data_IF_462989726188
#
_entry.id   IF_462989726188
#
_cell.length_a   1.000
_cell.length_b   1.000
_cell.length_c   1.000
_cell.angle_alpha   90.00
_cell.angle_beta   90.00
_cell.angle_gamma   90.00
#
_symmetry.space_group_name_H-M   'P 1'
#
loop_
_entity.id
_entity.type
_entity.pdbx_description
1 polymer ?
#
# COMPACT_ATOMS: atom_id res chain seq x y z
N UNK A 1 -10.66 -68.03 -19.19
CA UNK A 1 -10.24 -67.11 -20.92
C UNK A 1 -11.19 -66.13 -19.94
N UNK A 2 -10.33 -64.80 -20.43
CA UNK A 2 -10.40 -63.36 -20.09
C UNK A 2 -10.76 -63.15 -18.73
N UNK A 3 -8.93 -62.02 -18.83
CA UNK A 3 -9.46 -61.44 -18.09
C UNK A 3 -7.65 -60.67 -18.22
N UNK A 4 -7.49 -59.94 -19.01
CA UNK A 4 -6.35 -59.54 -19.02
C UNK A 4 -6.76 -58.10 -20.19
N UNK A 5 -6.74 -56.81 -19.66
CA UNK A 5 -6.84 -55.86 -20.45
C UNK A 5 -7.59 -54.61 -20.28
N UNK A 6 -7.11 -53.70 -18.95
CA UNK A 6 -7.19 -52.45 -18.83
C UNK A 6 -6.66 -51.47 -17.92
N UNK A 7 -5.16 -51.87 -18.06
CA UNK A 7 -3.85 -51.30 -17.46
C UNK A 7 -3.17 -50.50 -18.10
N UNK A 8 -3.56 -50.25 -19.67
CA UNK A 8 -3.07 -49.24 -20.63
C UNK A 8 -3.28 -47.64 -20.86
N UNK A 9 -4.27 -47.14 -20.31
CA UNK A 9 -4.81 -45.99 -20.39
C UNK A 9 -4.13 -44.57 -19.82
N UNK A 10 -2.88 -45.08 -18.69
CA UNK A 10 -2.61 -43.93 -17.87
C UNK A 10 -1.12 -43.67 -18.06
N UNK A 11 -0.53 -44.02 -18.87
CA UNK A 11 1.07 -43.56 -19.75
C UNK A 11 1.42 -42.81 -20.80
N UNK A 12 -0.41 -42.02 -20.83
CA UNK A 12 -0.52 -41.46 -22.10
C UNK A 12 -0.05 -39.93 -22.48
N UNK A 13 0.33 -39.02 -21.00
CA UNK A 13 0.60 -37.63 -21.35
C UNK A 13 2.11 -37.39 -21.47
N UNK A 14 2.93 -38.13 -20.50
CA UNK A 14 4.37 -38.00 -20.65
C UNK A 14 5.33 -37.93 -22.31
N UNK A 15 4.42 -38.85 -22.98
CA UNK A 15 5.08 -39.58 -23.94
C UNK A 15 4.61 -38.65 -25.81
N UNK A 16 3.39 -38.02 -25.13
CA UNK A 16 2.99 -37.30 -26.31
C UNK A 16 3.41 -35.68 -26.23
N UNK A 17 4.46 -35.33 -25.06
CA UNK A 17 5.08 -34.52 -25.16
C UNK A 17 6.63 -34.68 -25.88
N UNK A 18 6.80 -35.46 -25.73
CA UNK A 18 8.51 -36.06 -25.82
C UNK A 18 8.47 -36.28 -27.83
N UNK A 19 6.94 -36.30 -28.16
CA UNK A 19 7.11 -36.88 -29.69
C UNK A 19 6.74 -36.03 -30.33
N UNK A 20 5.94 -34.79 -29.71
CA UNK A 20 5.19 -33.09 -30.44
C UNK A 20 5.97 -32.21 -29.38
N UNK A 21 6.60 -32.33 -28.61
CA UNK A 21 7.36 -31.24 -27.95
C UNK A 21 8.46 -30.33 -28.83
N UNK A 22 8.21 -29.05 -29.32
CA UNK A 22 9.17 -28.70 -29.86
C UNK A 22 10.50 -29.21 -29.28
N UNK A 23 11.76 -28.92 -30.07
CA UNK A 23 13.13 -29.35 -29.63
C UNK A 23 13.39 -27.91 -29.22
N UNK A 24 13.83 -27.66 -28.08
CA UNK A 24 14.07 -26.76 -27.53
C UNK A 24 15.65 -26.55 -28.04
N UNK A 25 15.83 -25.55 -28.66
CA UNK A 25 16.67 -25.14 -29.66
C UNK A 25 18.18 -24.61 -28.63
N UNK A 26 18.70 -25.78 -27.99
CA UNK A 26 19.83 -25.20 -26.97
C UNK A 26 20.63 -24.25 -27.25
N UNK A 27 20.50 -22.53 -27.04
CA UNK A 27 21.06 -21.60 -27.63
C UNK A 27 22.96 -21.69 -26.64
N UNK A 28 23.53 -21.83 -27.87
CA UNK A 28 24.73 -22.11 -27.41
C UNK A 28 25.27 -20.74 -27.23
N UNK A 29 25.80 -20.40 -25.91
CA UNK A 29 26.10 -18.32 -26.05
C UNK A 29 26.62 -18.35 -24.47
N UNK A 30 26.85 -17.51 -24.28
CA UNK A 30 27.07 -16.55 -22.83
C UNK A 30 25.84 -16.00 -23.34
N UNK A 31 25.03 -15.73 -22.27
CA UNK A 31 23.80 -15.06 -22.04
C UNK A 31 24.01 -13.77 -21.26
N UNK A 32 24.08 -12.51 -22.06
CA UNK A 32 24.13 -10.94 -21.70
C UNK A 32 22.95 -10.83 -21.23
N UNK A 33 22.67 -10.18 -20.04
CA UNK A 33 21.18 -9.37 -20.16
C UNK A 33 21.64 -8.30 -21.04
N UNK A 34 19.98 -8.03 -21.88
CA UNK A 34 20.18 -6.83 -23.02
C UNK A 34 19.95 -5.65 -21.97
N UNK A 35 19.27 -5.51 -20.93
CA UNK A 35 18.82 -4.67 -20.03
C UNK A 35 19.65 -5.13 -19.09
N UNK A 36 20.41 -4.32 -18.43
CA UNK A 36 21.00 -4.23 -17.13
C UNK A 36 20.22 -2.61 -16.03
N UNK A 37 19.96 -3.17 -15.63
CA UNK A 37 18.93 -2.37 -14.77
C UNK A 37 20.04 -1.34 -13.83
N UNK A 38 20.23 -0.17 -13.62
CA UNK A 38 21.25 0.82 -12.37
C UNK A 38 21.25 -0.24 -11.20
N UNK A 39 22.20 0.02 -10.66
CA UNK A 39 22.33 -0.56 -9.32
C UNK A 39 21.32 0.25 -8.44
N UNK A 40 21.35 1.29 -8.39
CA UNK A 40 20.02 2.35 -8.11
C UNK A 40 19.99 2.85 -9.34
N UNK A 41 18.32 3.53 -9.23
CA UNK A 41 17.47 4.50 -9.76
C UNK A 41 17.57 5.78 -9.00
N UNK A 42 17.19 6.07 -7.92
CA UNK A 42 17.74 7.39 -7.17
C UNK A 42 19.67 7.42 -7.06
N UNK A 43 20.22 8.35 -7.04
CA UNK A 43 21.24 8.51 -6.33
C UNK A 43 21.28 9.89 -5.24
N UNK A 44 21.96 9.81 -4.17
CA UNK A 44 22.03 10.86 -3.22
C UNK A 44 22.96 12.16 -4.12
N UNK A 45 21.89 13.16 -3.81
CA UNK A 45 22.69 14.24 -4.24
C UNK A 45 23.83 15.16 -3.56
N UNK A 46 24.74 15.73 -3.99
CA UNK A 46 26.09 15.85 -3.42
C UNK A 46 25.70 17.17 -2.85
N UNK A 47 24.72 18.11 -2.79
CA UNK A 47 24.54 19.13 -1.69
C UNK A 47 23.67 18.68 -0.64
N UNK A 48 23.41 17.29 -0.55
CA UNK A 48 21.96 16.87 -0.06
C UNK A 48 23.17 16.12 1.20
N UNK A 49 24.31 15.44 0.96
CA UNK A 49 25.05 14.76 1.60
C UNK A 49 25.91 14.98 3.09
N UNK A 50 25.89 16.50 3.25
CA UNK A 50 25.94 17.09 4.46
C UNK A 50 25.06 17.27 5.69
N UNK A 51 23.95 16.90 4.56
CA UNK A 51 22.77 17.60 5.64
C UNK A 51 22.44 16.40 6.57
N UNK A 52 21.80 16.82 8.03
CA UNK A 52 22.11 15.89 8.94
C UNK A 52 20.42 15.38 9.08
N UNK A 53 19.70 14.02 9.14
CA UNK A 53 18.53 14.00 9.45
C UNK A 53 18.11 14.07 10.75
N UNK A 54 17.58 14.77 11.09
CA UNK A 54 16.96 15.09 12.38
C UNK A 54 15.44 14.92 12.09
N UNK A 55 15.23 13.67 13.09
CA UNK A 55 13.39 13.13 13.26
C UNK A 55 13.45 14.24 14.27
N UNK A 56 11.72 14.15 14.25
CA UNK A 56 10.76 14.32 15.15
C UNK A 56 10.89 13.37 16.18
N UNK A 57 10.36 14.47 17.77
CA UNK A 57 10.61 13.47 18.69
C UNK A 57 9.43 12.72 18.58
N UNK A 58 9.37 11.07 19.01
CA UNK A 58 8.27 10.17 19.31
C UNK A 58 6.92 10.72 19.69
N UNK A 59 6.07 10.00 18.97
CA UNK A 59 4.68 10.26 19.22
C UNK A 59 4.11 8.75 19.38
N UNK A 60 3.53 8.18 20.63
CA UNK A 60 2.61 7.36 20.61
C UNK A 60 1.14 7.33 20.49
N UNK A 61 0.34 6.41 18.91
CA UNK A 61 -0.71 7.00 18.47
C UNK A 61 -1.44 5.90 19.61
N UNK A 62 -2.63 6.14 19.89
CA UNK A 62 -3.75 5.28 20.81
C UNK A 62 -3.96 4.95 20.28
N UNK A 63 -4.53 4.67 18.86
CA UNK A 63 -5.38 4.60 17.59
C UNK A 63 -4.81 4.43 16.34
N UNK A 64 -4.99 3.89 15.00
CA UNK A 64 -4.23 4.04 13.80
C UNK A 64 -5.72 3.66 12.80
N UNK A 65 -6.68 4.90 12.18
CA UNK A 65 -8.05 4.48 12.05
C UNK A 65 -7.42 4.55 10.77
N UNK A 66 -6.75 4.52 9.96
CA UNK A 66 -6.54 4.69 8.47
C UNK A 66 -4.99 4.61 8.21
N UNK A 67 -4.89 4.41 6.57
CA UNK A 67 -3.33 4.61 6.12
C UNK A 67 -2.98 5.63 6.80
N UNK A 68 -1.48 5.30 7.09
CA UNK A 68 -0.53 6.53 7.61
C UNK A 68 -0.92 6.78 9.18
N UNK A 69 -2.01 6.37 10.00
CA UNK A 69 -2.50 6.71 11.26
C UNK A 69 -3.35 7.69 11.30
N UNK A 70 -3.30 8.59 10.46
CA UNK A 70 -3.92 10.13 10.28
C UNK A 70 -4.79 10.35 8.77
N UNK A 71 -5.70 11.38 8.70
CA UNK A 71 -6.15 11.53 7.51
C UNK A 71 -5.31 12.20 6.59
N UNK A 72 -3.80 12.86 7.37
CA UNK A 72 -3.36 13.59 6.30
C UNK A 72 -1.96 12.36 5.63
N UNK A 73 -1.94 11.49 6.25
CA UNK A 73 -0.98 10.38 6.27
C UNK A 73 0.24 10.40 6.57
N UNK A 74 0.57 11.81 7.08
CA UNK A 74 1.90 11.86 7.46
C UNK A 74 2.05 11.68 8.56
N UNK A 75 2.22 10.52 8.95
CA UNK A 75 2.39 9.74 10.17
C UNK A 75 3.63 10.25 11.45
N UNK A 76 4.76 10.19 10.57
CA UNK A 76 5.50 11.45 12.04
C UNK A 76 6.59 10.46 12.49
N UNK A 77 7.22 10.55 13.72
CA UNK A 77 7.49 9.08 14.17
C UNK A 77 7.08 8.91 15.60
N UNK A 78 6.72 7.29 14.98
CA UNK A 78 6.15 6.21 16.04
C UNK A 78 7.21 5.95 17.11
N UNK A 79 6.42 5.68 18.12
CA UNK A 79 7.10 5.41 19.46
C UNK A 79 7.01 3.78 19.39
N UNK A 80 8.34 3.25 19.49
CA UNK A 80 7.84 1.76 19.25
C UNK A 80 9.75 1.15 20.07
N UNK A 81 9.34 0.55 20.97
CA UNK A 81 10.56 -0.14 21.52
C UNK A 81 11.69 -0.97 20.72
N UNK A 82 13.07 -1.21 21.30
CA UNK A 82 14.14 -2.23 20.88
C UNK A 82 13.65 -3.53 20.61
N UNK A 83 14.78 -4.31 20.21
CA UNK A 83 14.79 -5.81 19.90
C UNK A 83 13.33 -6.37 19.77
N UNK A 84 12.42 -6.23 18.87
CA UNK A 84 10.84 -6.49 18.28
C UNK A 84 11.10 -7.90 18.13
N UNK A 85 10.29 -8.64 19.46
CA UNK A 85 9.69 -9.90 19.32
C UNK A 85 8.16 -10.25 19.06
N UNK A 86 8.00 -11.38 17.91
CA UNK A 86 6.72 -12.02 18.09
C UNK A 86 6.12 -11.83 19.45
N UNK A 87 4.99 -10.68 19.71
CA UNK A 87 4.22 -11.31 20.70
C UNK A 87 3.23 -12.39 20.39
N UNK A 88 2.40 -12.23 19.03
CA UNK A 88 1.13 -13.00 18.79
C UNK A 88 1.23 -13.12 17.45
N UNK A 89 0.16 -14.11 16.84
CA UNK A 89 0.12 -14.07 15.50
C UNK A 89 -1.31 -15.07 15.66
N UNK A 90 -2.16 -14.57 14.38
CA UNK A 90 -3.17 -14.33 13.79
C UNK A 90 -3.54 -14.64 12.46
N UNK A 91 -4.29 -15.71 12.26
CA UNK A 91 -5.05 -15.76 10.77
C UNK A 91 -6.02 -15.00 10.44
N UNK A 92 -5.78 -13.85 9.81
CA UNK A 92 -6.65 -12.97 9.46
C UNK A 92 -7.87 -13.55 8.57
N UNK A 93 -7.66 -14.22 7.69
CA UNK A 93 -8.64 -14.60 6.30
C UNK A 93 -7.63 -15.49 4.92
N UNK A 94 -8.08 -15.25 4.04
CA UNK A 94 -7.86 -15.35 2.96
C UNK A 94 -6.59 -14.41 2.38
N UNK A 95 -5.41 -14.96 2.12
CA UNK A 95 -4.20 -14.11 2.17
C UNK A 95 -4.29 -13.69 0.45
N UNK A 96 -3.51 -12.86 -0.12
CA UNK A 96 -3.22 -12.35 -1.26
C UNK A 96 -2.92 -13.62 -2.24
N UNK A 97 -3.46 -13.49 -3.54
CA UNK A 97 -2.85 -14.55 -4.84
C UNK A 97 -3.04 -13.79 -5.58
N UNK A 98 -2.90 -14.60 -7.21
CA UNK A 98 -2.75 -14.30 -8.52
C UNK A 98 -4.03 -13.63 -8.72
N UNK A 99 -4.84 -14.16 -8.06
CA UNK A 99 -6.75 -13.74 -8.72
C UNK A 99 -7.35 -13.47 -7.57
N UNK A 100 -6.64 -12.93 -6.18
CA UNK A 100 -7.15 -12.57 -5.18
C UNK A 100 -6.45 -11.52 -4.30
N UNK A 101 -6.76 -10.31 -4.07
CA UNK A 101 -5.81 -9.28 -3.65
C UNK A 101 -6.45 -9.07 -2.41
N UNK A 102 -5.81 -8.60 -1.35
CA UNK A 102 -6.09 -7.86 0.08
C UNK A 102 -5.45 -7.05 -0.53
N UNK A 103 -6.57 -5.23 -0.34
CA UNK A 103 -6.36 -4.51 -0.99
C UNK A 103 -5.60 -3.17 -0.18
N UNK A 104 -6.00 -2.76 0.80
CA UNK A 104 -5.63 -2.35 2.62
C UNK A 104 -5.14 -3.34 3.65
N UNK A 105 -4.31 -2.41 4.20
CA UNK A 105 -3.39 -3.05 5.91
C UNK A 105 -4.67 -2.85 6.73
N UNK A 106 -4.08 -3.14 7.71
CA UNK A 106 -4.84 -3.32 9.14
C UNK A 106 -4.88 -1.66 9.71
N UNK A 107 -6.07 -1.94 10.24
CA UNK A 107 -6.41 -0.53 10.94
C UNK A 107 -7.12 -1.19 12.85
N UNK A 108 -6.61 0.24 13.26
CA UNK A 108 -6.68 -0.06 15.21
C UNK A 108 -7.31 1.14 15.85
N UNK A 109 -8.04 0.32 16.81
CA UNK A 109 -8.27 1.12 17.58
C UNK A 109 -7.15 0.74 18.96
N UNK A 110 -7.70 1.10 20.17
CA UNK A 110 -6.90 1.26 21.69
C UNK A 110 -6.92 -0.52 21.99
N UNK A 111 -7.70 -1.06 21.51
CA UNK A 111 -8.08 -2.56 21.85
C UNK A 111 -7.83 -3.49 20.98
N UNK A 112 -8.46 -3.11 19.62
CA UNK A 112 -8.54 -3.95 18.62
C UNK A 112 -7.65 -3.95 17.15
N UNK A 113 -7.51 -4.87 16.43
CA UNK A 113 -6.90 -4.60 15.29
C UNK A 113 -7.84 -5.47 14.36
N UNK A 114 -8.49 -4.40 13.32
CA UNK A 114 -9.59 -5.24 12.16
C UNK A 114 -8.94 -4.76 10.76
N UNK A 115 -9.05 -5.91 9.90
CA UNK A 115 -8.53 -6.43 8.72
C UNK A 115 -9.39 -6.85 8.12
N UNK A 116 -9.43 -7.15 6.49
CA UNK A 116 -10.09 -7.13 5.30
C UNK A 116 -9.48 -8.50 4.95
N UNK A 117 -10.14 -8.94 4.47
CA UNK A 117 -9.19 -10.25 3.73
C UNK A 117 -9.62 -10.30 2.25
N UNK A 118 -9.19 -10.95 1.37
CA UNK A 118 -9.15 -11.44 -0.06
C UNK A 118 -10.34 -12.41 -0.45
N UNK A 119 -11.44 -12.39 0.13
CA UNK A 119 -12.74 -12.97 0.19
C UNK A 119 -14.14 -12.15 0.45
N UNK A 120 -13.59 -11.22 1.09
CA UNK A 120 -14.69 -10.02 1.44
C UNK A 120 -15.07 -10.11 3.07
N UNK A 121 -14.01 -10.90 3.59
CA UNK A 121 -14.37 -10.59 4.92
C UNK A 121 -13.35 -9.79 6.20
N UNK A 122 -14.53 -9.21 6.68
CA UNK A 122 -13.74 -8.32 7.93
C UNK A 122 -13.81 -9.43 9.22
N UNK A 123 -12.76 -9.25 9.69
CA UNK A 123 -12.33 -9.18 11.27
C UNK A 123 -11.67 -8.18 12.29
N UNK A 124 -12.31 -8.29 13.31
CA UNK A 124 -11.75 -7.87 14.38
C UNK A 124 -10.94 -9.01 15.25
N UNK A 125 -9.59 -8.64 15.91
CA UNK A 125 -8.64 -9.02 16.89
C UNK A 125 -8.46 -8.16 17.92
N UNK A 126 -8.75 -8.66 18.78
CA UNK A 126 -7.54 -8.46 20.31
C UNK A 126 -6.32 -7.42 20.33
N UNK A 127 -5.87 -6.83 20.48
CA UNK A 127 -4.24 -6.17 20.01
C UNK A 127 -3.76 -6.86 21.23
N UNK A 128 -3.93 -7.22 22.16
CA UNK A 128 -2.81 -7.62 23.36
C UNK A 128 -2.98 -9.01 22.91
N UNK A 129 -2.86 -10.10 22.30
CA UNK A 129 -3.44 -11.09 22.20
C UNK A 129 -3.72 -11.94 21.01
N UNK A 130 -3.78 -10.79 20.00
CA UNK A 130 -4.69 -11.67 18.26
C UNK A 130 -6.00 -12.39 18.60
N UNK A 131 -6.39 -12.07 19.90
CA UNK A 131 -7.85 -13.00 19.70
C UNK A 131 -8.84 -12.94 18.58
N UNK A 132 -9.41 -13.70 18.07
CA UNK A 132 -10.41 -12.87 17.03
C UNK A 132 -11.18 -12.76 17.89
N UNK A 133 -12.18 -11.76 17.96
CA UNK A 133 -13.34 -11.25 18.72
C UNK A 133 -14.95 -11.33 17.44
N UNK A 134 -14.57 -11.10 16.33
CA UNK A 134 -15.46 -11.39 14.97
C UNK A 134 -15.04 -11.11 13.73
N UNK A 135 -15.88 -11.98 12.85
CA UNK A 135 -15.66 -11.88 11.58
C UNK A 135 -17.05 -11.61 10.92
N UNK A 136 -17.01 -11.06 9.64
CA UNK A 136 -18.12 -10.55 9.84
C UNK A 136 -17.72 -10.86 7.90
N UNK A 137 -19.02 -11.42 7.34
CA UNK A 137 -19.28 -11.27 5.66
C UNK A 137 -19.88 -10.60 5.19
N UNK A 138 -18.99 -9.58 4.30
CA UNK A 138 -19.50 -8.19 3.86
C UNK A 138 -19.78 -8.26 2.38
N UNK A 139 -20.45 -9.66 1.74
CA UNK A 139 -21.01 -9.56 0.44
C UNK A 139 -22.40 -9.81 0.86
N UNK A 140 -22.97 -9.37 -0.33
CA UNK A 140 -24.43 -8.88 -0.43
C UNK A 140 -25.45 -11.00 -0.42
N UNK A 141 -26.26 -10.84 0.43
CA UNK A 141 -26.68 -11.96 0.97
C UNK A 141 -27.29 -12.91 -0.44
N UNK A 142 -27.40 -12.74 -1.89
CA UNK A 142 -27.40 -13.13 -2.93
C UNK A 142 -26.14 -13.10 -3.83
N UNK A 143 -25.08 -12.50 -3.40
CA UNK A 143 -23.80 -12.48 -4.25
C UNK A 143 -22.63 -14.03 -3.98
N UNK A 144 -23.18 -14.97 -4.79
CA UNK A 144 -22.35 -16.49 -4.62
C UNK A 144 -20.95 -16.45 -4.77
N UNK A 145 -20.28 -15.19 -5.79
CA UNK A 145 -18.92 -14.61 -6.10
C UNK A 145 -18.09 -14.81 -5.41
N UNK A 146 -16.94 -15.11 -5.84
CA UNK A 146 -15.42 -14.18 -5.40
C UNK A 146 -16.06 -12.82 -4.68
N UNK A 147 -15.65 -12.88 -3.74
CA UNK A 147 -15.87 -11.24 -2.35
C UNK A 147 -15.17 -10.26 -2.87
N UNK A 148 -13.69 -10.63 -3.40
CA UNK A 148 -13.22 -9.53 -3.55
C UNK A 148 -12.46 -9.16 -2.24
N UNK A 149 -11.48 -8.44 -2.46
CA UNK A 149 -10.48 -7.90 -1.30
C UNK A 149 -11.20 -6.43 -0.73
N UNK A 150 -11.32 -6.18 0.24
CA UNK A 150 -11.91 -4.82 1.01
C UNK A 150 -10.70 -4.44 1.68
N UNK A 151 -11.08 -2.88 1.52
CA UNK A 151 -10.19 -1.95 2.15
C UNK A 151 -11.38 -1.30 3.62
N UNK A 152 -10.65 -1.44 4.86
CA UNK A 152 -11.32 -0.96 5.78
C UNK A 152 -10.63 0.33 6.85
N UNK A 153 -11.49 1.38 6.95
CA UNK A 153 -11.18 2.30 8.17
C UNK A 153 -12.22 2.32 9.71
N UNK A 154 -11.25 3.29 10.31
CA UNK A 154 -11.86 3.39 11.50
C UNK A 154 -12.36 4.51 12.04
N UNK A 155 -13.49 5.31 12.72
CA UNK A 155 -13.78 6.47 13.18
C UNK A 155 -14.51 6.08 14.38
N UNK A 156 -14.09 6.28 15.74
CA UNK A 156 -15.27 6.07 16.91
C UNK A 156 -14.88 4.83 17.43
N UNK A 157 -16.82 4.13 17.16
CA UNK A 157 -16.71 2.80 17.31
C UNK A 157 -17.49 1.90 16.36
N UNK A 158 -17.29 3.05 14.66
CA UNK A 158 -17.23 2.50 13.26
C UNK A 158 -16.40 1.74 12.86
N UNK A 159 -16.57 1.08 12.11
CA UNK A 159 -15.59 0.51 11.25
C UNK A 159 -16.52 0.22 9.35
N UNK A 160 -15.75 1.06 8.90
CA UNK A 160 -15.89 1.58 7.60
C UNK A 160 -15.58 0.68 6.42
N UNK A 161 -15.99 0.14 5.61
CA UNK A 161 -15.62 -1.31 4.92
C UNK A 161 -15.81 -0.65 3.29
N UNK A 162 -14.82 -0.81 2.08
CA UNK A 162 -14.85 -0.24 1.33
C UNK A 162 -15.15 -1.62 0.28
N UNK A 163 -15.69 -2.13 -0.55
CA UNK A 163 -15.93 -3.68 -0.99
C UNK A 163 -15.09 -3.41 -2.80
N UNK A 164 -15.01 -4.31 -3.59
CA UNK A 164 -15.20 -4.54 -5.08
C UNK A 164 -16.09 -4.37 -5.59
N UNK A 165 -17.54 -5.19 -4.82
CA UNK A 165 -19.04 -5.11 -5.41
C UNK A 165 -19.57 -3.67 -5.06
N UNK A 166 -18.57 -2.75 -5.73
CA UNK A 166 -19.45 -1.09 -4.99
C UNK A 166 -20.01 -0.81 -3.99
N UNK A 167 -19.80 -1.56 -2.71
CA UNK A 167 -20.46 -1.36 -1.47
C UNK A 167 -19.77 -0.56 -0.41
N UNK A 168 -20.16 0.18 0.30
CA UNK A 168 -19.70 1.13 1.47
C UNK A 168 -20.61 0.55 2.56
N UNK A 169 -20.18 0.29 3.76
CA UNK A 169 -20.45 -0.20 4.95
C UNK A 169 -20.10 0.56 5.95
N UNK A 170 -21.15 0.50 6.73
CA UNK A 170 -20.67 0.44 8.23
C UNK A 170 -20.84 -0.63 9.01
N UNK A 171 -20.06 -0.94 9.77
CA UNK A 171 -19.73 -1.69 11.06
C UNK A 171 -19.88 -1.40 12.39
N UNK A 172 -20.33 -1.98 13.29
CA UNK A 172 -19.98 -1.65 14.54
C UNK A 172 -18.56 -2.46 15.25
N UNK A 173 -17.73 -1.10 15.80
CA UNK A 173 -16.34 -1.73 16.07
C UNK A 173 -16.82 -2.92 16.83
N UNK A 174 -17.70 -2.58 17.90
CA UNK A 174 -18.12 -3.95 19.02
C UNK A 174 -17.74 -5.42 18.62
N UNK A 175 -18.74 -5.54 17.57
CA UNK A 175 -19.37 -7.00 17.28
C UNK A 175 -19.62 -7.01 15.84
N UNK A 176 -18.69 -6.01 14.83
CA UNK A 176 -19.09 -6.33 13.67
C UNK A 176 -20.78 -6.60 12.70
N UNK A 177 -21.90 -6.17 14.01
CA UNK A 177 -23.09 -5.72 12.89
C UNK A 177 -23.14 -4.14 12.31
N UNK A 178 -23.66 -4.96 11.19
CA UNK A 178 -23.81 -3.54 10.10
C UNK A 178 -24.80 -2.81 10.39
N UNK A 179 -24.15 -1.24 10.52
CA UNK A 179 -25.03 -0.28 10.59
C UNK A 179 -25.91 0.72 9.60
N UNK A 180 -25.27 0.08 8.49
CA UNK A 180 -25.45 1.05 7.07
C UNK A 180 -24.80 0.04 6.10
N UNK A 181 -25.22 0.27 5.02
CA UNK A 181 -24.71 -0.07 3.90
C UNK A 181 -25.13 0.76 2.69
N UNK A 182 -24.44 1.34 1.85
CA UNK A 182 -24.91 1.74 0.54
C UNK A 182 -24.45 1.16 -0.48
N UNK A 183 -25.04 1.70 -1.83
CA UNK A 183 -24.13 1.12 -2.89
C UNK A 183 -23.97 2.53 -4.06
N UNK A 184 -22.86 1.99 -4.80
CA UNK A 184 -22.29 3.16 -5.40
C UNK A 184 -21.84 2.67 -6.56
N UNK A 185 -21.75 3.49 -8.04
CA UNK A 185 -21.77 3.14 -9.19
C UNK A 185 -20.75 2.23 -9.76
N UNK A 186 -19.74 2.53 -9.12
CA UNK A 186 -18.45 1.60 -9.31
C UNK A 186 -17.86 1.01 -8.21
N UNK A 187 -17.29 -0.10 -9.00
CA UNK A 187 -16.03 -0.89 -8.12
C UNK A 187 -15.25 0.00 -7.38
N UNK A 188 -14.94 -0.27 -5.92
CA UNK A 188 -13.86 0.05 -5.03
C UNK A 188 -12.46 -0.80 -4.70
N UNK A 189 -11.28 -0.34 -5.20
CA UNK A 189 -10.05 -1.34 -5.06
C UNK A 189 -8.99 -0.49 -3.64
N UNK A 190 -9.48 -0.51 -3.09
CA UNK A 190 -8.52 0.26 -1.96
C UNK A 190 -9.33 0.80 -0.67
N UNK A 191 -8.76 1.72 0.20
CA UNK A 191 -9.56 1.84 1.47
C UNK A 191 -10.00 2.92 1.18
N UNK A 192 -10.86 3.78 1.98
CA UNK A 192 -11.09 4.97 1.89
C UNK A 192 -10.34 6.12 3.11
N UNK A 193 -10.64 7.23 3.04
CA UNK A 193 -9.76 7.96 4.05
C UNK A 193 -11.53 8.80 5.21
N UNK A 194 -11.14 9.19 5.94
CA UNK A 194 -11.93 9.85 7.11
C UNK A 194 -11.47 10.96 7.20
N UNK A 195 -12.68 11.70 7.48
CA UNK A 195 -12.48 13.06 8.37
C UNK A 195 -13.39 13.83 8.80
N UNK A 196 -13.44 14.59 9.71
CA UNK A 196 -14.93 15.63 10.12
C UNK A 196 -16.81 14.93 9.61
N UNK A 197 -16.10 13.72 9.85
CA UNK A 197 -17.77 13.11 9.51
C UNK A 197 -18.15 12.68 8.11
N UNK A 198 -16.60 12.63 7.30
CA UNK A 198 -17.13 12.45 6.05
C UNK A 198 -15.85 11.43 5.26
N UNK A 199 -16.23 10.56 4.59
CA UNK A 199 -15.94 9.11 3.96
C UNK A 199 -15.53 9.73 2.47
N UNK A 200 -14.07 9.74 2.04
CA UNK A 200 -14.09 9.92 0.98
C UNK A 200 -13.10 8.14 0.20
N UNK A 201 -13.76 8.68 -1.06
CA UNK A 201 -13.12 6.84 -1.80
C UNK A 201 -13.31 7.18 -3.59
N UNK A 202 -12.47 7.03 -3.76
CA UNK A 202 -12.32 6.55 -5.22
C UNK A 202 -12.31 5.08 -5.83
N UNK A 203 -13.11 5.32 -6.81
CA UNK A 203 -13.42 4.55 -7.21
C UNK A 203 -13.33 3.66 -8.72
N UNK A 204 -13.35 2.51 -9.28
CA UNK A 204 -12.43 2.29 -10.36
C UNK A 204 -12.49 3.19 -11.67
N UNK A 205 -14.14 3.36 -12.12
CA UNK A 205 -14.29 4.75 -12.88
C UNK A 205 -13.99 5.87 -12.98
N UNK A 206 -12.83 6.04 -12.12
CA UNK A 206 -11.40 7.61 -11.73
C UNK A 206 -12.81 8.91 -11.27
N UNK A 207 -14.31 8.00 -9.97
CA UNK A 207 -15.22 9.07 -9.35
C UNK A 207 -14.14 9.01 -7.90
N UNK A 208 -14.35 10.23 -7.65
CA UNK A 208 -14.14 10.38 -6.22
C UNK A 208 -15.14 10.88 -5.37
N UNK A 209 -15.77 9.57 -4.77
CA UNK A 209 -17.36 9.92 -3.89
C UNK A 209 -16.60 10.39 -2.79
N UNK A 210 -17.81 11.50 -1.94
CA UNK A 210 -17.89 11.89 -0.73
C UNK A 210 -19.00 11.30 0.03
N UNK A 211 -19.08 10.50 1.12
CA UNK A 211 -20.52 10.21 1.80
C UNK A 211 -19.95 10.55 3.23
N UNK A 212 -21.48 10.38 3.70
CA UNK A 212 -21.34 10.95 5.35
C UNK A 212 -20.85 9.68 5.97
N UNK A 213 -20.62 9.84 7.11
CA UNK A 213 -20.02 8.63 8.32
C UNK A 213 -21.26 8.50 8.30
N UNK A 214 -21.94 9.35 8.98
CA UNK A 214 -23.88 8.80 9.61
C UNK A 214 -24.13 8.45 9.21
N UNK A 215 -24.63 8.50 8.17
CA UNK A 215 -25.91 7.34 7.35
C UNK A 215 -25.20 7.24 5.59
N UNK A 216 -24.45 7.01 5.43
CA UNK A 216 -23.82 6.52 3.91
C UNK A 216 -23.88 7.82 2.61
N UNK A 217 -24.75 8.68 2.85
CA UNK A 217 -25.33 9.27 2.14
C UNK A 217 -24.89 10.33 1.01
N UNK A 218 -24.42 10.27 -0.22
CA UNK A 218 -23.24 10.53 -1.19
C UNK A 218 -24.24 12.29 -1.04
N UNK A 219 -22.61 13.14 -0.62
CA UNK A 219 -23.00 14.29 -0.30
C UNK A 219 -22.59 14.96 -1.50
N UNK A 220 -20.88 14.82 -2.20
CA UNK A 220 -20.94 15.03 -3.80
C UNK A 220 -20.04 14.16 -4.15
N UNK A 221 -19.47 14.82 -5.40
CA UNK A 221 -19.16 12.85 -6.14
C UNK A 221 -18.00 14.25 -7.59
N UNK A 222 -17.30 13.83 -7.55
CA UNK A 222 -16.34 14.40 -9.11
C UNK A 222 -16.03 13.45 -9.54
N UNK A 223 -15.57 13.48 -10.90
CA UNK A 223 -15.67 12.37 -12.25
C UNK A 223 -14.13 13.41 -12.67
N UNK A 224 -13.32 12.34 -12.59
CA UNK A 224 -11.62 12.67 -13.22
C UNK A 224 -11.44 11.72 -14.78
N UNK A 225 -10.41 12.29 -15.59
CA UNK A 225 -10.27 11.65 -17.02
C UNK A 225 -10.76 9.94 -16.33
N UNK A 226 -11.62 9.77 -17.55
CA UNK A 226 -11.74 7.92 -17.25
C UNK A 226 -10.37 7.46 -18.38
N UNK A 227 -10.09 6.79 -18.17
CA UNK A 227 -8.47 5.93 -18.74
C UNK A 227 -9.10 4.12 -18.92
N UNK A 228 -8.96 3.54 -20.05
CA UNK A 228 -9.03 2.12 -19.86
C UNK A 228 -8.26 1.21 -19.12
N UNK A 229 -7.30 1.38 -18.97
CA UNK A 229 -6.29 0.49 -17.90
C UNK A 229 -6.43 1.07 -16.79
N UNK A 230 -7.08 0.60 -15.56
CA UNK A 230 -6.60 0.64 -14.81
C UNK A 230 -5.94 -0.14 -13.35
N UNK A 231 -4.63 0.49 -13.10
CA UNK A 231 -4.30 -0.56 -12.24
C UNK A 231 -5.04 -1.06 -10.87
N UNK A 232 -4.43 -2.22 -10.28
CA UNK A 232 -4.89 -2.89 -9.14
C UNK A 232 -4.70 -2.37 -7.79
N UNK A 233 -5.48 -1.76 -7.04
CA UNK A 233 -5.37 -0.63 -5.73
C UNK A 233 -5.61 0.24 -6.73
N UNK A 234 -6.33 1.51 -5.47
CA UNK A 234 -6.81 2.60 -5.70
C UNK A 234 -6.30 3.62 -4.39
N UNK A 235 -5.12 4.35 -4.12
CA UNK A 235 -4.92 5.04 -3.68
C UNK A 235 -6.11 5.81 -2.59
N UNK A 236 -6.14 5.81 -1.27
CA UNK A 236 -7.10 6.60 -0.55
C UNK A 236 -6.78 8.00 -0.41
N UNK A 237 -7.81 8.81 -0.44
CA UNK A 237 -7.12 10.56 -0.57
C UNK A 237 -6.74 10.73 0.72
N UNK A 238 -5.69 11.68 0.64
CA UNK A 238 -5.02 12.09 1.92
C UNK A 238 -6.14 13.74 2.22
N UNK A 239 -6.34 13.74 3.41
CA UNK A 239 -7.46 15.13 4.01
C UNK A 239 -6.67 16.07 4.92
N UNK A 240 -6.24 17.12 4.58
CA UNK A 240 -5.93 18.35 6.02
C UNK A 240 -7.05 18.96 6.12
N UNK A 241 -7.63 19.42 7.46
CA UNK A 241 -8.74 20.72 7.27
C UNK A 241 -10.15 20.05 6.44
N UNK A 242 -9.83 21.49 5.58
CA UNK A 242 -11.17 21.38 4.59
C UNK A 242 -10.66 20.99 3.32
N UNK A 243 -9.22 20.61 3.10
CA UNK A 243 -8.42 20.17 1.82
C UNK A 243 -8.61 18.41 1.66
N UNK A 244 -9.05 18.06 0.85
CA UNK A 244 -9.34 16.42 0.28
C UNK A 244 -7.85 16.39 -1.12
N UNK A 245 -6.77 16.08 -1.19
CA UNK A 245 -6.05 15.40 -2.20
C UNK A 245 -6.18 13.98 -2.80
N UNK A 246 -6.90 13.51 -3.74
CA UNK A 246 -6.48 12.40 -4.54
C UNK A 246 -6.02 11.91 -5.91
N UNK A 247 -5.22 10.99 -5.55
CA UNK A 247 -4.48 10.85 -6.84
C UNK A 247 -5.39 9.78 -7.55
N UNK A 248 -5.24 9.89 -9.31
CA UNK A 248 -6.54 9.23 -9.99
C UNK A 248 -5.65 8.04 -10.70
N UNK A 249 -6.11 7.34 -11.80
CA UNK A 249 -5.44 6.33 -12.96
C UNK A 249 -5.03 6.94 -13.70
N UNK A 250 -5.04 8.39 -14.13
CA UNK A 250 -5.21 8.68 -15.27
C UNK A 250 -3.32 9.51 -15.08
N UNK A 251 -3.15 9.52 -13.67
CA UNK A 251 -1.88 10.61 -13.48
C UNK A 251 -2.32 11.82 -13.40
N UNK A 252 -3.62 12.25 -13.02
CA UNK A 252 -4.08 13.33 -12.05
C UNK A 252 -3.87 13.07 -11.15
N UNK A 253 -3.62 14.21 -9.89
CA UNK A 253 -3.57 14.88 -8.74
C UNK A 253 -4.07 15.92 -8.67
N UNK A 254 -5.19 15.99 -8.04
CA UNK A 254 -6.09 16.89 -7.78
C UNK A 254 -6.31 17.24 -6.07
N UNK A 255 -6.78 18.51 -5.81
CA UNK A 255 -7.45 19.10 -4.46
C UNK A 255 -8.60 19.73 -4.48
N UNK A 256 -9.53 19.26 -3.78
CA UNK A 256 -10.59 19.55 -3.47
C UNK A 256 -10.88 20.22 -2.19
N UNK A 257 -11.92 20.80 -2.07
CA UNK A 257 -12.72 21.53 -0.90
C UNK A 257 -13.81 20.43 -0.22
N UNK A 258 -13.26 19.73 0.85
CA UNK A 258 -14.15 18.57 1.39
C UNK A 258 -15.54 18.57 1.41
N UNK A 259 -15.88 19.81 1.81
CA UNK A 259 -17.01 20.00 2.18
C UNK A 259 -18.52 20.07 0.46
N UNK A 260 -17.95 20.34 -0.78
CA UNK A 260 -18.74 20.27 -1.69
C UNK A 260 -18.32 20.15 -3.01
N UNK A 261 -16.49 19.29 -2.81
CA UNK A 261 -16.39 18.98 -4.22
C UNK A 261 -15.60 19.73 -4.88
N UNK A 262 -15.44 21.14 -5.05
CA UNK A 262 -14.74 22.03 -5.86
C UNK A 262 -13.18 21.53 -5.88
N UNK A 263 -12.98 21.64 -7.09
CA UNK A 263 -11.31 21.62 -7.46
C UNK A 263 -11.17 22.80 -7.15
N UNK A 264 -9.97 22.88 -5.54
CA UNK A 264 -8.92 23.80 -5.63
C UNK A 264 -7.65 23.96 -6.62
N UNK A 265 -7.33 23.17 -7.03
CA UNK A 265 -6.54 22.81 -7.83
C UNK A 265 -5.99 21.36 -8.72
N UNK A 266 -5.40 21.36 -10.42
CA UNK A 266 -5.13 20.11 -10.47
C UNK A 266 -3.83 19.77 -10.96
N UNK A 267 -2.90 18.93 -10.93
CA UNK A 267 -1.79 18.91 -11.44
C UNK A 267 -1.38 17.10 -12.07
N UNK A 268 -0.90 16.70 -12.92
CA UNK A 268 -0.32 15.74 -13.76
C UNK A 268 0.97 15.39 -13.37
N UNK A 269 0.76 14.19 -13.11
CA UNK A 269 2.55 13.15 -13.22
C UNK A 269 2.36 11.91 -14.11
N UNK A 270 1.80 12.46 -14.96
CA UNK A 270 1.79 11.63 -16.37
C UNK A 270 3.12 12.09 -17.26
N UNK A 271 3.45 11.04 -17.90
CA UNK A 271 4.70 11.37 -18.87
C UNK A 271 4.17 12.53 -19.98
N UNK A 272 4.63 13.44 -20.09
CA UNK A 272 4.57 14.43 -21.06
C UNK A 272 5.09 13.37 -22.62
N UNK A 273 3.85 13.21 -23.19
CA UNK A 273 4.54 12.45 -24.77
C UNK A 273 5.06 10.92 -24.67
N UNK A 274 4.13 10.63 -23.49
CA UNK A 274 4.33 8.77 -23.94
C UNK A 274 3.59 8.43 -24.86
N UNK A 275 3.99 7.27 -25.35
CA UNK A 275 3.31 6.06 -26.08
C UNK A 275 3.36 4.80 -25.94
N UNK A 276 4.30 4.35 -24.84
CA UNK A 276 4.14 3.41 -24.48
C UNK A 276 3.81 2.86 -23.12
N UNK A 277 3.23 0.97 -22.76
CA UNK A 277 2.43 1.40 -21.68
C UNK A 277 3.28 1.51 -20.18
N UNK A 278 4.80 1.51 -20.52
CA UNK A 278 5.27 2.55 -19.62
C UNK A 278 5.02 3.99 -19.30
N UNK A 279 4.68 4.54 -20.12
CA UNK A 279 3.82 6.29 -19.98
C UNK A 279 2.31 6.09 -19.29
N UNK A 280 2.27 4.91 -18.53
CA UNK A 280 1.26 5.18 -17.50
C UNK A 280 1.34 5.63 -16.15
N UNK A 281 0.94 7.47 -16.56
CA UNK A 281 1.43 7.85 -15.31
C UNK A 281 0.41 8.00 -13.99
N UNK A 282 -0.37 6.56 -13.72
CA UNK A 282 -0.69 6.42 -12.96
C UNK A 282 -0.62 6.68 -11.35
N UNK A 283 -1.28 7.91 -10.69
CA UNK A 283 -1.28 7.57 -9.00
C UNK A 283 -1.62 6.50 -8.19
N UNK A 284 -0.54 5.55 -8.19
CA UNK A 284 -1.20 4.42 -7.38
C UNK A 284 -0.61 4.70 -5.52
N UNK A 285 0.61 5.35 -5.76
CA UNK A 285 1.27 5.39 -4.08
C UNK A 285 -0.19 6.56 -3.44
N UNK A 286 -1.00 6.55 -2.35
CA UNK A 286 -1.34 7.45 -1.38
C UNK A 286 -0.44 8.97 -1.52
N UNK A 287 -1.18 9.81 -1.45
CA UNK A 287 -0.75 11.31 -1.39
C UNK A 287 -0.56 11.48 -0.19
N UNK A 288 0.81 12.31 0.47
CA UNK A 288 0.70 12.35 1.72
C UNK A 288 0.79 13.96 2.06
N UNK A 289 0.22 14.83 2.90
CA UNK A 289 -0.08 16.09 3.29
C UNK A 289 0.58 16.13 4.21
N UNK A 290 1.86 17.05 4.52
CA UNK A 290 2.70 17.18 5.40
C UNK A 290 3.20 18.57 5.66
N UNK A 291 2.51 19.30 6.47
CA UNK A 291 2.12 21.10 6.42
C UNK A 291 1.88 21.56 5.21
N UNK A 292 2.44 21.96 4.76
CA UNK A 292 2.07 22.76 3.32
C UNK A 292 2.32 22.03 2.43
N UNK A 293 3.02 21.20 2.34
CA UNK A 293 3.21 20.32 1.09
C UNK A 293 2.46 18.66 0.93
N UNK A 294 2.41 18.89 -0.30
CA UNK A 294 1.81 17.85 -0.93
C UNK A 294 2.96 16.60 -1.62
N UNK A 295 2.99 15.69 -0.94
CA UNK A 295 4.25 14.64 -1.53
C UNK A 295 3.03 13.98 -2.46
N UNK A 296 3.75 13.30 -3.66
CA UNK A 296 3.10 12.24 -4.83
C UNK A 296 4.27 11.67 -5.34
N UNK A 297 3.61 10.25 -5.47
CA UNK A 297 4.60 9.66 -6.58
C UNK A 297 3.52 9.02 -7.77
N UNK A 298 4.10 9.17 -8.72
CA UNK A 298 3.27 8.59 -9.85
C UNK A 298 3.98 6.97 -10.14
N UNK A 299 3.06 6.39 -11.12
CA UNK A 299 4.44 5.49 -11.70
C UNK A 299 5.11 5.19 -12.70
N UNK A 300 5.17 6.66 -13.67
CA UNK A 300 5.39 6.52 -14.43
C UNK A 300 7.29 7.26 -14.17
N UNK A 301 7.82 7.06 -12.91
CA UNK A 301 9.01 7.62 -12.46
C UNK A 301 9.44 8.78 -12.11
N UNK A 302 8.01 9.35 -11.63
CA UNK A 302 7.82 11.18 -11.49
C UNK A 302 7.59 11.23 -9.81
N UNK A 303 8.08 12.05 -8.77
CA UNK A 303 7.91 12.06 -7.77
C UNK A 303 7.74 14.35 -7.81
N UNK A 304 7.06 14.45 -6.71
CA UNK A 304 6.61 15.82 -6.53
C UNK A 304 6.46 15.91 -5.28
N UNK A 305 6.65 17.45 -5.37
CA UNK A 305 6.09 18.33 -3.61
C UNK A 305 5.55 19.26 -4.31
N UNK A 306 4.30 19.15 -3.91
CA UNK A 306 3.09 20.59 -4.57
C UNK A 306 2.71 21.42 -3.11
N UNK A 307 2.22 22.58 -3.58
CA UNK A 307 2.12 23.59 -2.68
C UNK A 307 0.60 23.18 -2.40
N UNK A 308 0.68 22.87 -1.06
CA UNK A 308 -1.12 22.41 -0.45
C UNK A 308 -2.20 23.27 -1.46
N UNK A 309 -2.10 24.73 -0.97
CA UNK A 309 -2.77 25.79 -1.17
C UNK A 309 -2.60 26.25 -2.82
N UNK A 310 -1.71 26.48 -3.17
CA UNK A 310 -1.53 26.84 -4.73
C UNK A 310 -1.46 25.96 -5.75
N UNK A 311 -1.27 25.08 -5.52
CA UNK A 311 -1.15 24.00 -6.28
C UNK A 311 0.32 23.85 -7.44
N UNK A 312 1.46 24.97 -6.98
CA UNK A 312 2.10 24.70 -7.83
C UNK A 312 3.71 23.60 -7.23
N UNK A 313 4.35 22.97 -8.51
CA UNK A 313 4.97 22.30 -7.77
C UNK A 313 6.24 22.86 -6.99
N UNK A 314 6.42 22.22 -6.06
CA UNK A 314 8.31 22.77 -5.21
C UNK A 314 9.24 22.49 -5.76
N UNK A 315 9.38 20.98 -5.93
CA UNK A 315 10.19 20.65 -6.58
C UNK A 315 9.57 19.14 -7.61
N UNK A 316 10.36 18.59 -8.58
CA UNK A 316 10.27 17.44 -8.97
C UNK A 316 11.15 17.05 -9.46
N UNK A 317 11.14 15.26 -9.19
CA UNK A 317 12.31 14.17 -9.31
C UNK A 317 11.92 13.05 -10.08
N UNK A 318 13.36 12.38 -10.59
CA UNK A 318 12.94 11.33 -10.93
C UNK A 318 13.34 9.84 -9.59
N UNK A 319 11.74 9.97 -9.72
CA UNK A 319 11.60 9.25 -8.26
C UNK A 319 10.02 8.21 -8.61
N UNK A 320 9.96 7.01 -9.12
CA UNK A 320 8.80 6.26 -9.34
C UNK A 320 8.51 5.22 -8.34
N UNK A 321 7.16 5.06 -8.01
CA UNK A 321 6.79 3.95 -7.59
C UNK A 321 5.42 4.19 -6.93
N UNK A 322 4.94 2.76 -6.59
CA UNK A 322 3.23 2.65 -6.33
C UNK A 322 2.91 2.16 -4.55
N UNK A 323 3.98 2.55 -3.58
CA UNK A 323 3.83 2.88 -2.06
C UNK A 323 3.49 4.44 -1.72
N UNK A 324 2.95 4.37 -0.74
CA UNK A 324 2.63 5.68 -0.26
C UNK A 324 4.04 6.32 0.69
N UNK A 325 4.70 6.92 0.37
CA UNK A 325 6.20 7.46 1.20
C UNK A 325 5.77 8.15 2.45
N UNK A 326 6.91 7.97 3.39
CA UNK A 326 6.48 8.06 4.70
C UNK A 326 6.69 9.49 5.22
N UNK A 327 6.53 10.73 5.73
CA UNK A 327 6.46 12.09 5.77
C UNK A 327 7.36 12.41 7.67
N UNK A 328 8.35 12.54 7.59
CA UNK A 328 8.47 12.74 9.20
C UNK A 328 9.59 13.91 9.49
N UNK A 329 8.89 15.50 10.15
CA UNK A 329 10.28 16.63 10.22
C UNK A 329 10.22 16.92 8.70
N UNK A 330 11.45 17.16 8.66
CA UNK A 330 11.40 17.55 7.04
C UNK A 330 12.44 16.66 6.03
N UNK A 331 12.08 15.32 6.18
CA UNK A 331 12.19 14.28 5.88
C UNK A 331 10.95 13.65 4.75
N UNK A 332 11.02 12.86 3.74
CA UNK A 332 10.27 12.20 3.19
C UNK A 332 10.98 10.65 3.20
N UNK A 333 10.44 9.70 3.63
CA UNK A 333 11.25 8.53 3.27
C UNK A 333 10.26 7.54 1.79
N UNK A 334 10.82 7.39 0.34
CA UNK A 334 10.17 6.89 0.00
C UNK A 334 10.44 5.61 -0.88
N UNK A 335 9.68 4.38 -0.87
CA UNK A 335 10.59 3.17 -1.76
C UNK A 335 10.23 3.37 -3.96
N UNK A 336 11.37 3.17 -4.28
CA UNK A 336 10.89 2.60 -5.78
C UNK A 336 10.54 1.53 -6.30
N UNK A 337 10.18 1.23 -7.32
CA UNK A 337 9.73 0.07 -7.96
C UNK A 337 10.86 -0.85 -8.41
N UNK A 338 12.37 -0.46 -8.55
CA UNK A 338 13.50 -1.13 -8.75
C UNK A 338 14.03 -1.64 -6.89
N UNK A 339 13.05 -1.54 -5.89
CA UNK A 339 13.71 -1.93 -4.83
C UNK A 339 14.77 -1.38 -4.05
N UNK A 340 14.65 -0.18 -3.99
CA UNK A 340 15.09 0.79 -3.42
C UNK A 340 14.64 1.90 -2.03
N UNK A 341 15.35 1.92 -1.07
CA UNK A 341 14.76 3.10 -0.18
C UNK A 341 15.54 4.19 -0.22
N UNK A 342 14.87 5.77 -0.13
CA UNK A 342 15.39 6.78 0.16
C UNK A 342 15.17 7.70 0.78
N UNK A 343 15.95 8.51 1.53
CA UNK A 343 15.45 9.71 2.25
C UNK A 343 16.10 10.75 1.51
N UNK A 344 14.47 11.59 0.96
CA UNK A 344 14.86 13.28 0.83
C UNK A 344 14.16 14.06 1.15
N UNK A 345 14.64 15.31 1.06
CA UNK A 345 14.48 16.28 2.09
C UNK A 345 13.39 16.65 1.90
N UNK A 346 12.26 17.16 2.33
CA UNK A 346 10.88 17.57 2.12
C UNK A 346 10.73 18.75 1.03
N UNK A 347 11.65 19.84 1.36
CA UNK A 347 11.48 21.12 0.91
C UNK A 347 12.25 21.01 -0.66
N UNK A 348 13.30 20.50 -0.66
CA UNK A 348 13.77 20.62 -2.25
C UNK A 348 13.78 19.48 -3.28
N UNK A 349 13.13 18.10 -1.98
CA UNK A 349 13.31 16.98 -3.17
C UNK A 349 15.03 16.35 -2.92
N UNK A 350 15.98 16.69 -1.97
CA UNK A 350 17.04 16.30 -2.86
C UNK A 350 17.44 15.07 -1.47
N UNK A 351 18.23 13.49 -3.22
CA UNK A 351 18.03 12.36 -1.78
C UNK A 351 19.65 12.80 -0.83
N UNK A 352 19.45 12.52 0.49
CA UNK A 352 20.40 12.33 1.38
C UNK A 352 21.16 10.96 0.59
N UNK A 353 20.31 9.79 0.40
CA UNK A 353 20.56 8.81 0.98
C UNK A 353 19.77 7.87 -0.03
N UNK A 354 20.31 6.69 -0.64
CA UNK A 354 19.78 5.83 -1.51
C UNK A 354 20.39 4.39 -0.97
N UNK A 355 19.14 3.58 -0.73
CA UNK A 355 19.89 1.90 -1.14
C UNK A 355 19.12 1.02 -1.17
N UNK A 356 19.78 0.10 -1.93
CA UNK A 356 18.87 -1.00 -2.23
C UNK A 356 18.69 -2.08 -1.29
N UNK A 357 17.48 -2.44 -1.60
CA UNK A 357 17.36 -3.91 -0.79
C UNK A 357 17.29 -5.28 -1.16
N UNK A 358 17.53 -4.66 -2.56
CA UNK A 358 17.86 -6.70 -3.59
C UNK A 358 19.07 -7.13 -3.12
N UNK A 359 19.11 -8.31 -2.86
CA UNK A 359 19.84 -9.53 -2.48
C UNK A 359 21.12 -9.01 -3.76
N UNK A 360 22.13 -9.27 -3.04
CA UNK A 360 23.33 -9.51 -4.18
C UNK A 360 22.95 -10.50 -5.03
N UNK A 361 23.54 -10.15 -6.50
CA UNK A 361 23.41 -10.85 -7.51
C UNK A 361 24.68 -12.25 -6.88
N UNK A 362 23.73 -13.10 -7.78
CA UNK A 362 24.31 -15.08 -7.11
C UNK A 362 25.57 -15.29 -8.80
N UNK A 363 26.20 -15.31 -9.11
CA UNK A 363 27.17 -15.66 -10.03
C UNK A 363 27.09 -14.41 -11.05
N UNK A 364 26.82 -15.14 -12.51
CA UNK A 364 25.86 -14.15 -13.64
C UNK A 364 24.70 -14.03 -13.80
N UNK A 365 23.69 -14.33 -12.88
CA UNK A 365 22.44 -13.71 -12.69
C UNK A 365 22.22 -12.55 -11.91
N UNK A 366 21.17 -12.02 -12.98
CA UNK A 366 20.24 -10.53 -12.79
C UNK A 366 20.00 -10.37 -11.17
N UNK A 367 20.39 -9.40 -10.91
CA UNK A 367 19.60 -9.10 -8.99
C UNK A 367 18.23 -9.18 -9.43
N UNK A 368 17.33 -9.96 -8.37
CA UNK A 368 16.17 -10.16 -8.36
C UNK A 368 15.56 -9.05 -8.13
N UNK A 369 14.30 -8.64 -8.74
CA UNK A 369 13.58 -7.51 -8.27
C UNK A 369 12.69 -8.29 -7.20
N UNK A 370 12.58 -7.17 -6.46
CA UNK A 370 12.01 -7.23 -4.95
C UNK A 370 11.45 -5.71 -4.84
N UNK A 371 9.81 -5.99 -4.61
CA UNK A 371 8.78 -5.18 -4.03
C UNK A 371 8.68 -4.98 -2.91
N UNK A 372 9.02 -3.84 -2.43
CA UNK A 372 8.87 -3.38 -1.04
C UNK A 372 7.37 -2.83 -0.56
N UNK A 373 7.36 -3.16 0.50
CA UNK A 373 5.88 -2.12 1.12
C UNK A 373 6.45 -0.58 1.58
N UNK A 374 4.89 0.49 1.65
CA UNK A 374 5.42 1.48 2.36
C UNK A 374 5.75 1.32 3.36
N UNK A 375 6.67 2.64 3.65
CA UNK A 375 8.02 2.52 4.92
C UNK A 375 7.53 3.26 5.78
N UNK A 376 7.52 2.57 7.03
CA UNK A 376 6.93 3.36 8.34
C UNK A 376 8.36 3.54 9.26
N UNK A 377 8.40 4.67 9.91
CA UNK A 377 9.47 5.23 11.00
C UNK A 377 9.12 5.17 12.33
N UNK A 378 9.86 4.32 12.98
CA UNK A 378 9.27 4.06 14.32
C UNK A 378 10.57 3.29 14.89
N UNK A 379 10.12 3.78 16.42
CA UNK A 379 11.70 3.53 17.36
C UNK A 379 12.91 3.71 16.61
N UNK A 380 13.16 5.26 16.01
CA UNK A 380 14.60 5.59 15.59
C UNK A 380 14.66 4.99 14.08
N UNK A 381 13.73 3.79 13.66
CA UNK A 381 14.20 2.74 12.73
C UNK A 381 13.21 3.09 11.27
N UNK A 382 13.73 2.94 10.42
CA UNK A 382 12.08 2.94 9.19
C UNK A 382 12.56 1.13 8.80
N UNK A 383 11.07 0.90 8.47
CA UNK A 383 10.73 -0.44 8.86
C UNK A 383 9.88 -0.66 7.25
N UNK A 384 10.34 -1.89 6.50
CA UNK A 384 9.85 -1.84 5.07
C UNK A 384 9.62 -3.19 4.96
N UNK A 385 8.77 -3.64 4.34
CA UNK A 385 8.69 -5.06 4.05
C UNK A 385 9.07 -5.25 2.83
N UNK A 386 9.02 -7.06 2.52
CA UNK A 386 9.46 -7.29 0.95
C UNK A 386 8.91 -8.28 0.68
N UNK A 387 8.98 -8.52 -0.54
CA UNK A 387 8.41 -9.84 -1.51
C UNK A 387 8.78 -10.80 -1.11
N UNK A 388 10.60 -10.66 -0.29
CA UNK A 388 10.89 -11.93 -0.04
C UNK A 388 10.82 -12.45 1.40
N UNK A 389 9.41 -12.21 1.85
CA UNK A 389 9.17 -12.45 3.35
C UNK A 389 10.07 -12.05 4.52
N UNK A 390 10.06 -10.94 4.36
CA UNK A 390 11.74 -10.06 5.21
C UNK A 390 10.80 -8.90 5.65
N UNK A 391 10.97 -8.57 6.63
CA UNK A 391 10.95 -7.03 7.28
C UNK A 391 12.14 -6.86 7.62
N UNK A 392 12.67 -5.51 6.67
CA UNK A 392 13.83 -4.72 7.03
C UNK A 392 13.78 -3.95 7.78
N UNK A 393 14.77 -3.20 8.60
CA UNK A 393 14.73 -2.33 9.01
C UNK A 393 16.13 -1.47 9.08
N UNK A 394 15.85 -0.21 8.18
CA UNK A 394 16.86 0.69 7.88
C UNK A 394 16.92 1.95 8.90
N UNK A 395 18.43 2.20 9.16
CA UNK A 395 18.89 3.57 9.85
C UNK A 395 18.12 4.89 9.02
N UNK A 396 17.53 5.52 9.53
CA UNK A 396 16.34 6.53 9.12
C UNK A 396 17.81 7.91 8.60
N UNK A 397 18.99 7.87 9.46
CA UNK A 397 19.88 9.08 9.19
C UNK A 397 20.90 8.88 7.92
N UNK A 398 21.44 7.67 7.48
CA UNK A 398 22.16 6.73 7.04
C UNK A 398 21.88 5.92 5.99
N UNK A 399 20.62 5.60 6.42
CA UNK A 399 20.34 4.73 5.04
C UNK A 399 21.15 2.84 5.39
N UNK A 400 21.71 3.15 6.20
CA UNK A 400 22.80 1.33 6.86
C UNK A 400 20.81 0.28 6.89
N UNK A 401 21.17 -0.93 6.57
CA UNK A 401 20.61 -2.21 6.72
C UNK A 401 20.67 -2.48 8.28
N UNK A 402 19.61 -2.36 9.11
CA UNK A 402 20.39 -2.21 10.22
C UNK A 402 19.77 -4.24 10.95
N UNK A 403 18.92 -4.84 10.24
CA UNK A 403 18.43 -5.80 10.69
C UNK A 403 17.31 -6.50 9.13
N UNK A 404 16.93 -7.53 9.24
CA UNK A 404 16.24 -8.12 8.31
C UNK A 404 15.51 -9.54 9.03
N UNK A 405 14.17 -9.69 9.36
CA UNK A 405 14.05 -10.16 10.20
C UNK A 405 12.86 -11.29 8.94
N UNK A 406 12.96 -13.19 9.42
CA UNK A 406 12.25 -13.21 8.39
C UNK A 406 10.52 -13.75 8.93
N UNK A 407 9.72 -13.58 7.99
CA UNK A 407 8.50 -13.41 8.19
C UNK A 407 7.92 -15.26 7.33
N UNK A 408 6.99 -14.81 7.52
CA UNK A 408 6.03 -16.29 7.09
C UNK A 408 5.83 -16.80 5.48
N UNK A 409 5.42 -15.15 5.25
CA UNK A 409 5.23 -15.00 3.65
C UNK A 409 5.32 -13.23 3.30
N UNK A 410 5.65 -12.98 2.31
CA UNK A 410 5.69 -11.85 1.71
C UNK A 410 5.17 -10.18 2.63
N UNK A 411 5.10 -9.63 2.40
CA UNK A 411 4.52 -8.42 3.06
C UNK A 411 4.55 -7.33 2.12
N UNK A 412 3.23 -7.28 1.53
CA UNK A 412 3.16 -6.03 0.72
C UNK A 412 1.96 -4.91 0.83
N UNK A 413 1.73 -5.43 1.81
CA UNK A 413 0.44 -4.51 2.43
C UNK A 413 1.16 -3.40 3.52
N UNK A 414 0.41 -2.38 3.72
CA UNK A 414 1.14 -0.96 4.91
C UNK A 414 0.96 -1.45 6.30
N UNK A 415 2.01 -1.40 7.02
CA UNK A 415 2.19 -1.55 8.49
C UNK A 415 1.65 -0.46 9.56
N UNK A 416 1.36 -0.93 11.00
CA UNK A 416 0.54 0.28 11.90
C UNK A 416 1.78 -0.09 13.32
N UNK A 417 2.03 0.84 13.50
CA UNK A 417 1.97 1.01 15.07
C UNK A 417 1.35 1.51 16.20
N UNK A 418 0.64 0.72 16.86
CA UNK A 418 -0.22 1.22 17.71
C UNK A 418 0.09 0.60 19.54
N UNK A 419 0.00 1.29 20.65
CA UNK A 419 0.03 1.15 22.05
C UNK A 419 1.10 0.47 22.02
N UNK A 420 2.77 1.18 21.10
CA UNK A 420 3.99 0.26 21.42
C UNK A 420 3.67 -1.04 20.73
N UNK A 421 3.03 -1.64 19.64
CA UNK A 421 3.07 -2.86 18.77
C UNK A 421 3.49 -2.27 17.42
N UNK A 422 4.26 -2.97 17.07
CA UNK A 422 4.47 -3.24 15.14
C UNK A 422 3.86 -4.25 14.83
N UNK A 423 2.50 -4.51 13.86
CA UNK A 423 1.18 -5.04 13.53
C UNK A 423 1.89 -4.72 12.00
N UNK A 424 2.18 -5.94 11.38
CA UNK A 424 2.23 -6.69 9.96
C UNK A 424 1.03 -7.61 9.68
N UNK A 425 0.80 -7.48 8.56
CA UNK A 425 -0.22 -8.33 7.28
C UNK A 425 0.56 -8.93 6.75
N UNK A 426 0.88 -9.95 6.41
CA UNK A 426 1.12 -10.88 5.40
C UNK A 426 0.81 -11.50 4.61
N UNK A 427 1.09 -11.53 3.36
CA UNK A 427 0.53 -12.30 2.19
C UNK A 427 -0.61 -13.49 1.99
N UNK A 428 0.19 -14.80 3.02
CA UNK A 428 -0.28 -15.58 3.39
C UNK A 428 -1.95 -15.70 4.04
N UNK A 429 -2.18 -14.75 4.58
CA UNK A 429 -3.69 -14.50 5.67
C UNK A 429 -2.60 -14.84 7.36
N UNK A 430 -1.79 -13.71 7.23
CA UNK A 430 -1.25 -14.31 8.68
C UNK A 430 -0.91 -12.51 9.05
N UNK A 431 -1.71 -12.12 10.55
CA UNK A 431 -1.53 -10.83 11.11
C UNK A 431 -0.89 -11.10 12.63
N UNK A 432 -0.18 -10.29 12.30
CA UNK A 432 1.62 -10.49 13.32
C UNK A 432 1.87 -9.49 14.03
N UNK A 433 2.23 -9.36 15.50
CA UNK A 433 2.33 -8.14 16.43
C UNK A 433 3.46 -8.49 16.88
N UNK A 434 4.69 -7.58 16.59
CA UNK A 434 5.71 -7.71 16.99
C UNK A 434 5.60 -6.26 18.43
N UNK A 435 6.10 -7.00 19.79
CA UNK A 435 6.41 -5.96 20.61
C UNK A 435 8.16 -5.69 21.10
N UNK A 436 8.50 -4.26 21.24
CA UNK A 436 9.98 -4.07 21.35
C UNK A 436 9.82 -3.90 22.96
N UNK A 437 11.22 -4.75 23.91
CA UNK A 437 11.57 -4.36 25.40
C UNK A 437 11.71 -2.94 25.26
N UNK A 438 10.99 -1.99 25.94
CA UNK A 438 11.03 -0.63 26.52
C UNK A 438 12.68 -0.43 26.75
#
# INVERSE_FOLDING_TARGET
ALLLGSAGLLAGCETLESIFGERRVKIVGERKPVLTLPDLTVEADAEARGLTISLPAQQSLGLWPQLGGMPSHAGGHMTLGTNLRQAWSAGYGTGTSFRRRVVAGPVASADRVFMGDADGFVSAFDIANGARRWRVDTRPENERGDGGGVGVILDGDTVFVTTVLSEVLALSAADGAVKWRVRLQAPMRGAASIANGRIFVTTLDSTLVALSAEDGRVLWRYRAQAILTVPLGLPPPAVSGETVVAGFPSGEILAFRANDGRVIWSDSLAAAGGTSLADVGSVRAAPVISGNSVIAIGMGGVGVSIDLRAGRRIWEREFGGTEMPWAAGDWVFGVTDAGEVAALQRETGMARWAVSLRPPAQGNRARPLVQLSSPLLAGGRLFVGTSLAELVSVDPSSGDVLGRQRLPAALSLPMLVVGGRLIVATDDGSLIAFAGEG
#
